data_IF_886353111115
#
_entry.id   IF_886353111115
#
_cell.length_a   1.000
_cell.length_b   1.000
_cell.length_c   1.000
_cell.angle_alpha   90.00
_cell.angle_beta   90.00
_cell.angle_gamma   90.00
#
_symmetry.space_group_name_H-M   'P 1'
#
loop_
_entity.id
_entity.type
_entity.pdbx_description
1 polymer ?
#
# COMPACT_ATOMS: atom_id res chain seq x y z
N UNK A 1 35.60 -40.61 49.96
CA UNK A 1 35.85 -40.61 48.50
C UNK A 1 34.74 -40.24 47.85
N UNK A 2 34.73 -39.02 47.99
CA UNK A 2 33.67 -38.54 47.15
C UNK A 2 33.13 -38.79 45.43
N UNK A 3 32.40 -39.38 45.51
CA UNK A 3 32.22 -39.87 44.07
C UNK A 3 31.66 -39.23 43.15
N UNK A 4 32.33 -37.86 42.36
CA UNK A 4 31.44 -36.82 41.88
C UNK A 4 30.47 -36.99 40.49
N UNK A 5 29.40 -36.46 41.05
CA UNK A 5 28.15 -36.44 40.73
C UNK A 5 28.25 -35.46 39.07
N UNK A 6 29.11 -35.70 37.89
CA UNK A 6 29.04 -34.37 37.32
C UNK A 6 28.59 -35.12 35.91
N UNK A 7 28.43 -36.45 35.93
CA UNK A 7 27.02 -37.20 34.68
C UNK A 7 26.20 -36.10 34.42
N UNK A 8 25.01 -35.47 35.03
CA UNK A 8 24.30 -34.80 34.77
C UNK A 8 24.47 -33.75 34.27
N UNK A 9 25.88 -32.88 34.74
CA UNK A 9 26.01 -31.55 33.83
C UNK A 9 26.30 -31.91 32.48
N UNK A 10 27.10 -32.91 32.54
CA UNK A 10 27.31 -32.88 30.72
C UNK A 10 26.46 -33.23 29.65
N UNK A 11 25.32 -34.16 30.59
CA UNK A 11 24.40 -34.62 29.67
C UNK A 11 23.32 -33.50 29.37
N UNK A 12 23.01 -32.57 30.32
CA UNK A 12 22.27 -31.29 30.38
C UNK A 12 23.02 -30.26 28.96
N UNK A 13 24.01 -30.22 29.23
CA UNK A 13 24.60 -29.44 28.10
C UNK A 13 24.49 -29.67 26.26
N UNK A 14 24.73 -30.94 26.68
CA UNK A 14 24.35 -31.58 24.90
C UNK A 14 22.99 -31.54 24.80
N UNK A 15 22.34 -31.73 25.46
CA UNK A 15 20.87 -31.73 25.48
C UNK A 15 20.12 -30.27 24.57
N UNK A 16 20.88 -29.11 25.66
CA UNK A 16 20.87 -27.96 25.44
C UNK A 16 21.03 -27.49 23.92
N UNK A 17 22.48 -27.72 23.67
CA UNK A 17 23.35 -27.96 22.83
C UNK A 17 22.02 -28.05 21.15
N UNK A 18 21.92 -29.47 21.29
CA UNK A 18 20.78 -30.07 20.78
C UNK A 18 19.35 -29.20 19.97
N UNK A 19 18.96 -28.78 21.16
CA UNK A 19 17.62 -28.46 20.47
C UNK A 19 17.99 -26.64 20.34
N UNK A 20 19.03 -26.02 20.29
CA UNK A 20 19.45 -24.78 19.84
C UNK A 20 19.63 -25.08 18.77
N UNK A 21 20.49 -26.48 17.91
CA UNK A 21 20.52 -26.41 16.85
C UNK A 21 19.18 -27.26 16.28
N UNK A 22 18.49 -27.41 16.59
CA UNK A 22 17.20 -28.37 15.89
C UNK A 22 16.15 -26.69 15.68
N UNK A 23 16.19 -25.83 16.76
CA UNK A 23 15.46 -24.62 16.64
C UNK A 23 15.84 -23.90 15.85
N UNK A 24 17.02 -23.64 15.86
CA UNK A 24 18.19 -22.87 14.49
C UNK A 24 17.81 -23.30 12.85
N UNK A 25 17.75 -24.62 12.98
CA UNK A 25 17.59 -25.66 12.01
C UNK A 25 15.99 -25.10 11.32
N UNK A 26 15.52 -25.27 12.18
CA UNK A 26 13.66 -24.55 12.03
C UNK A 26 13.33 -23.50 11.40
N UNK A 27 14.12 -22.78 12.17
CA UNK A 27 14.24 -21.07 11.62
C UNK A 27 14.77 -20.95 10.65
N UNK A 28 15.86 -21.63 10.33
CA UNK A 28 16.59 -21.19 8.85
C UNK A 28 15.42 -21.84 7.64
N UNK A 29 15.40 -23.01 8.39
CA UNK A 29 14.39 -23.45 7.15
C UNK A 29 12.92 -23.00 6.83
N UNK A 30 12.38 -21.90 8.16
CA UNK A 30 11.05 -21.59 7.67
C UNK A 30 11.77 -19.88 7.24
N UNK A 31 12.76 -19.42 7.27
CA UNK A 31 13.30 -18.29 6.97
C UNK A 31 13.66 -18.38 5.35
N UNK A 32 13.90 -19.75 4.97
CA UNK A 32 14.06 -20.74 3.48
C UNK A 32 13.18 -20.83 2.83
N UNK A 33 12.26 -20.69 3.27
CA UNK A 33 10.92 -21.24 2.88
C UNK A 33 10.36 -20.59 1.22
N UNK A 34 10.75 -21.58 0.47
CA UNK A 34 11.12 -21.20 -0.76
C UNK A 34 10.25 -19.74 -1.48
N UNK A 35 11.21 -19.54 -1.97
CA UNK A 35 11.18 -18.95 -3.24
C UNK A 35 11.14 -19.44 -4.23
N UNK A 36 9.30 -18.91 -4.73
CA UNK A 36 9.64 -19.39 -6.14
C UNK A 36 9.84 -19.45 -6.90
N UNK A 37 10.35 -18.37 -7.27
CA UNK A 37 11.37 -17.65 -8.07
C UNK A 37 12.67 -17.33 -7.55
N UNK A 38 13.52 -17.98 -8.92
CA UNK A 38 15.00 -17.51 -8.77
C UNK A 38 15.81 -15.93 -8.42
N UNK A 39 14.57 -14.73 -9.23
CA UNK A 39 15.52 -13.65 -8.70
C UNK A 39 14.31 -13.19 -7.10
N UNK A 40 14.96 -12.56 -6.06
CA UNK A 40 14.45 -12.27 -5.05
C UNK A 40 13.23 -11.32 -5.00
N UNK A 41 13.36 -10.01 -6.85
CA UNK A 41 12.99 -8.94 -6.89
C UNK A 41 11.16 -9.22 -7.85
N UNK A 42 11.64 -10.76 -7.83
CA UNK A 42 9.82 -11.77 -8.79
C UNK A 42 9.16 -12.39 -7.83
N UNK A 43 7.89 -12.03 -8.03
CA UNK A 43 6.46 -12.46 -7.50
C UNK A 43 6.24 -13.66 -8.45
N UNK A 44 5.50 -14.84 -7.83
CA UNK A 44 5.13 -15.65 -8.31
C UNK A 44 3.54 -15.62 -8.91
N UNK A 45 3.03 -15.66 -9.90
CA UNK A 45 2.04 -15.19 -10.27
C UNK A 45 1.14 -16.07 -11.33
N UNK A 46 0.40 -16.56 -10.99
CA UNK A 46 -0.62 -17.83 -11.41
C UNK A 46 -2.20 -16.79 -12.68
N UNK A 47 -2.01 -17.34 -13.15
CA UNK A 47 -2.79 -16.63 -14.67
C UNK A 47 -4.39 -17.43 -14.23
N UNK A 48 -5.59 -16.31 -13.47
CA UNK A 48 -6.70 -17.17 -13.16
C UNK A 48 -7.17 -17.65 -14.19
N UNK A 49 -7.31 -17.41 -15.50
CA UNK A 49 -7.96 -18.29 -17.04
C UNK A 49 -7.11 -19.50 -17.09
N UNK A 50 -5.60 -19.42 -17.26
CA UNK A 50 -4.86 -20.51 -17.86
C UNK A 50 -4.32 -21.39 -16.79
N UNK A 51 -4.44 -20.90 -15.19
CA UNK A 51 -3.55 -21.88 -14.13
C UNK A 51 -2.28 -22.23 -14.78
N UNK A 52 -1.86 -21.10 -15.36
CA UNK A 52 -0.31 -20.88 -15.65
C UNK A 52 0.41 -20.14 -15.11
N UNK A 53 1.43 -21.04 -13.88
CA UNK A 53 2.69 -20.00 -13.50
C UNK A 53 3.75 -19.02 -14.19
N UNK A 54 3.88 -18.02 -13.66
CA UNK A 54 5.09 -17.23 -14.61
C UNK A 54 5.41 -16.02 -13.05
N UNK A 55 6.82 -15.81 -13.36
CA UNK A 55 7.70 -14.97 -12.26
C UNK A 55 7.59 -13.88 -12.78
N UNK A 56 7.15 -12.56 -12.03
CA UNK A 56 6.76 -11.57 -12.42
C UNK A 56 7.42 -10.51 -11.40
N UNK A 57 8.02 -9.60 -12.10
CA UNK A 57 9.01 -8.42 -11.36
C UNK A 57 7.69 -7.42 -10.34
N UNK A 58 7.97 -7.62 -9.18
CA UNK A 58 7.07 -6.62 -8.02
C UNK A 58 6.89 -4.96 -8.77
N UNK A 59 6.06 -4.31 -8.51
CA UNK A 59 6.14 -3.25 -9.12
C UNK A 59 5.73 -3.21 -10.54
N UNK A 60 5.70 -4.02 -11.53
CA UNK A 60 5.66 -4.15 -12.83
C UNK A 60 4.12 -4.48 -13.08
N UNK A 61 3.35 -3.66 -14.27
CA UNK A 61 2.08 -3.54 -14.60
C UNK A 61 1.70 -5.33 -14.59
N UNK A 62 2.87 -5.89 -15.26
CA UNK A 62 2.50 -7.72 -15.86
C UNK A 62 1.01 -7.50 -16.63
N UNK A 63 0.47 -8.72 -16.14
CA UNK A 63 -1.50 -9.44 -16.97
C UNK A 63 -2.30 -8.36 -15.88
N UNK A 64 -1.85 -7.54 -14.71
CA UNK A 64 -2.74 -6.48 -14.42
C UNK A 64 -3.88 -5.62 -15.14
N UNK A 65 -4.52 -5.21 -14.96
CA UNK A 65 -5.48 -4.04 -15.37
C UNK A 65 -5.13 -3.02 -15.22
N UNK A 66 -5.38 -1.88 -15.48
CA UNK A 66 -5.16 -0.47 -15.59
C UNK A 66 -4.83 0.40 -14.01
N UNK A 67 -3.56 1.36 -14.29
CA UNK A 67 -3.22 1.45 -13.02
C UNK A 67 -3.01 0.18 -11.60
N UNK A 68 -2.91 -0.70 -12.43
CA UNK A 68 -2.38 -2.08 -11.02
C UNK A 68 -0.89 -2.26 -11.17
N UNK A 69 -0.21 -2.88 -10.59
CA UNK A 69 0.80 -3.72 -10.43
C UNK A 69 1.04 -4.94 -9.53
N UNK A 70 2.12 -5.62 -10.07
CA UNK A 70 2.22 -6.69 -9.01
C UNK A 70 2.40 -6.41 -7.80
N UNK A 71 2.18 -7.20 -6.96
CA UNK A 71 2.52 -6.81 -5.59
C UNK A 71 2.26 -8.16 -4.85
N UNK A 72 2.90 -7.97 -3.78
CA UNK A 72 3.27 -9.23 -2.49
C UNK A 72 1.85 -9.90 -1.91
N UNK A 73 1.80 -10.90 -2.37
CA UNK A 73 0.11 -11.02 -1.50
C UNK A 73 0.62 -11.19 0.19
N UNK A 74 -0.29 -10.66 0.98
CA UNK A 74 -0.18 -10.55 2.72
C UNK A 74 -0.29 -11.96 3.10
N UNK A 75 -0.40 -12.84 2.61
CA UNK A 75 -0.79 -14.64 2.95
C UNK A 75 0.65 -14.84 2.95
N UNK A 76 1.42 -14.39 1.91
CA UNK A 76 2.51 -14.83 0.87
C UNK A 76 3.20 -13.99 0.06
N UNK A 77 3.96 -13.24 1.07
CA UNK A 77 5.41 -12.63 -0.12
C UNK A 77 5.73 -13.39 -0.86
N UNK A 78 5.91 -14.48 -1.59
CA UNK A 78 6.54 -14.97 -2.78
C UNK A 78 5.63 -15.15 -3.89
N UNK A 79 3.98 -14.97 -3.49
CA UNK A 79 3.50 -14.84 -4.73
C UNK A 79 2.80 -13.70 -4.63
N UNK A 80 2.71 -13.19 -6.32
CA UNK A 80 1.93 -11.73 -6.73
C UNK A 80 1.15 -11.73 -7.12
N UNK A 81 -0.10 -10.91 -6.71
CA UNK A 81 -1.23 -10.51 -6.87
C UNK A 81 -1.11 -9.06 -7.33
N UNK A 82 -2.31 -8.50 -8.16
CA UNK A 82 -2.70 -7.44 -8.74
C UNK A 82 -3.02 -6.81 -7.90
N UNK A 83 -2.71 -5.35 -7.38
CA UNK A 83 -3.02 -4.13 -6.78
C UNK A 83 -2.93 -2.93 -7.11
N UNK A 84 -3.32 -2.15 -6.73
CA UNK A 84 -3.21 -0.43 -6.97
C UNK A 84 -1.79 -0.14 -7.20
N UNK A 85 -1.23 0.77 -8.05
CA UNK A 85 0.03 1.00 -7.82
C UNK A 85 -0.30 2.62 -7.00
N UNK A 86 0.26 2.20 -5.94
CA UNK A 86 0.37 2.94 -4.56
C UNK A 86 1.70 3.76 -4.84
N UNK A 87 2.39 3.41 -5.47
CA UNK A 87 3.76 3.69 -5.44
C UNK A 87 4.41 4.88 -6.18
N UNK A 88 3.85 4.50 -7.30
CA UNK A 88 4.03 5.59 -8.55
C UNK A 88 3.02 6.82 -8.62
N UNK A 89 2.18 6.42 -8.35
CA UNK A 89 0.58 7.59 -7.67
C UNK A 89 0.76 8.18 -6.35
N UNK A 90 1.02 9.55 -6.04
CA UNK A 90 0.62 10.40 -5.06
C UNK A 90 -0.89 10.40 -4.35
N UNK A 91 -1.75 10.27 -5.28
CA UNK A 91 -3.67 10.12 -5.37
C UNK A 91 -3.77 8.95 -4.70
N UNK A 92 -4.83 8.73 -4.09
CA UNK A 92 -5.26 7.50 -3.86
C UNK A 92 -5.85 7.37 -5.09
N UNK A 93 -6.33 5.62 -5.24
CA UNK A 93 -7.18 5.14 -5.89
C UNK A 93 -8.18 4.04 -5.49
N UNK A 94 -8.85 3.60 -5.80
CA UNK A 94 -9.70 2.47 -5.55
C UNK A 94 -9.73 1.74 -6.35
N UNK A 95 -9.73 -0.07 -6.41
CA UNK A 95 -9.73 -1.20 -6.97
C UNK A 95 -11.28 -1.24 -7.29
N UNK A 96 -11.74 -1.46 -8.24
CA UNK A 96 -12.84 -2.05 -9.01
C UNK A 96 -13.07 -3.38 -9.28
N UNK A 97 -13.89 -4.45 -8.70
CA UNK A 97 -13.65 -5.20 -9.18
C UNK A 97 -14.45 -5.62 -10.40
N UNK A 98 -15.29 -4.88 -10.88
CA UNK A 98 -15.99 -5.08 -11.90
C UNK A 98 -15.37 -4.91 -13.65
N UNK A 99 -14.31 -4.00 -13.27
CA UNK A 99 -13.81 -3.78 -13.92
C UNK A 99 -12.24 -4.46 -14.40
N UNK A 100 -12.02 -5.08 -13.30
CA UNK A 100 -11.03 -5.51 -12.73
C UNK A 100 -9.48 -4.33 -12.94
N UNK A 101 -9.80 -3.00 -12.33
CA UNK A 101 -9.03 -1.57 -12.57
C UNK A 101 -9.11 -0.67 -11.46
N UNK A 102 -7.92 -0.23 -11.20
CA UNK A 102 -7.91 0.71 -10.35
C UNK A 102 -8.38 2.13 -10.67
N UNK A 103 -8.78 2.68 -9.81
CA UNK A 103 -9.23 4.48 -10.36
C UNK A 103 -9.13 5.92 -9.38
N UNK A 104 -8.79 6.69 -9.70
CA UNK A 104 -8.54 8.02 -9.06
C UNK A 104 -9.47 8.49 -8.37
N UNK A 105 -9.31 8.99 -7.15
CA UNK A 105 -10.40 9.64 -6.06
C UNK A 105 -10.57 10.90 -6.88
N UNK A 106 -11.76 11.32 -6.67
CA UNK A 106 -12.29 12.66 -7.96
C UNK A 106 -12.09 12.63 -8.95
N UNK A 107 -12.20 11.73 -9.54
CA UNK A 107 -12.50 11.41 -10.85
C UNK A 107 -13.56 10.72 -11.20
N UNK A 108 -14.25 10.54 -12.75
CA UNK A 108 -15.35 10.33 -12.65
C UNK A 108 -15.62 8.65 -12.56
N UNK A 109 -14.28 8.16 -12.70
CA UNK A 109 -13.95 6.49 -12.72
C UNK A 109 -15.59 5.81 -13.35
N UNK A 110 -15.47 4.96 -12.66
CA UNK A 110 -17.08 3.78 -13.12
C UNK A 110 -18.68 4.41 -12.14
N UNK A 111 -17.94 5.96 -12.15
CA UNK A 111 -19.63 6.79 -12.10
C UNK A 111 -19.92 7.17 -12.93
N UNK A 112 -21.54 7.25 -12.66
CA UNK A 112 -22.21 8.09 -13.71
C UNK A 112 -22.23 9.79 -14.12
N UNK A 113 -22.34 10.25 -15.13
CA UNK A 113 -22.21 11.75 -15.57
C UNK A 113 -22.15 12.45 -14.31
N UNK A 114 -21.35 13.66 -13.95
CA UNK A 114 -21.42 14.73 -13.01
C UNK A 114 -21.16 13.83 -11.51
N UNK A 115 -20.86 12.62 -11.92
CA UNK A 115 -20.53 11.55 -10.26
C UNK A 115 -19.32 11.79 -10.59
N UNK A 116 -18.45 12.12 -8.86
CA UNK A 116 -16.63 11.66 -9.11
C UNK A 116 -17.04 10.09 -7.77
N UNK A 117 -15.54 9.33 -8.00
CA UNK A 117 -15.27 8.61 -7.27
C UNK A 117 -14.88 9.10 -6.06
N UNK A 118 -15.50 8.77 -4.87
CA UNK A 118 -14.76 9.33 -3.69
C UNK A 118 -14.60 8.25 -2.33
N UNK A 119 -14.00 8.20 -1.27
CA UNK A 119 -13.63 7.29 -0.30
C UNK A 119 -14.37 7.49 1.20
N UNK A 120 -15.04 7.64 2.04
CA UNK A 120 -15.72 7.69 2.85
C UNK A 120 -15.02 6.70 4.19
N UNK A 121 -14.71 7.30 5.08
CA UNK A 121 -14.50 6.65 6.65
C UNK A 121 -15.00 5.42 6.89
N UNK A 122 -15.98 5.45 6.48
CA UNK A 122 -17.08 4.31 7.13
C UNK A 122 -17.61 3.21 5.81
N UNK A 123 -17.81 3.66 4.67
CA UNK A 123 -18.43 2.98 3.49
C UNK A 123 -17.79 2.59 2.19
N UNK A 124 -16.54 3.12 2.53
CA UNK A 124 -15.34 2.02 1.43
C UNK A 124 -15.67 3.40 0.28
N UNK A 125 -15.63 2.66 -0.89
CA UNK A 125 -15.98 3.63 -2.10
C UNK A 125 -17.02 4.14 -2.81
N UNK A 126 -17.64 5.16 -3.07
CA UNK A 126 -19.19 5.81 -3.38
C UNK A 126 -18.73 7.07 -4.78
N UNK A 127 -20.09 6.43 -5.45
CA UNK A 127 -20.00 7.67 -6.18
C UNK A 127 -20.32 8.88 -5.62
N UNK A 128 -20.14 9.98 -5.44
CA UNK A 128 -21.15 11.43 -5.04
C UNK A 128 -21.23 12.56 -6.27
N UNK A 129 -21.96 13.67 -5.86
CA UNK A 129 -22.13 14.43 -6.67
C UNK A 129 -21.30 15.24 -6.65
N UNK A 130 -20.46 15.46 -7.55
CA UNK A 130 -19.20 16.41 -7.95
C UNK A 130 -20.11 18.06 -7.42
N UNK A 131 -19.47 18.79 -6.35
CA UNK A 131 -19.37 19.68 -5.72
C UNK A 131 -18.39 20.52 -6.22
N UNK A 132 -17.58 20.23 -7.46
CA UNK A 132 -16.48 21.04 -7.87
C UNK A 132 -16.63 21.27 -9.40
N UNK A 133 -17.52 22.05 -9.92
CA UNK A 133 -18.26 22.11 -11.50
C UNK A 133 -17.73 23.47 -12.07
N UNK A 134 -15.95 23.90 -11.89
CA UNK A 134 -16.36 25.19 -12.86
C UNK A 134 -16.86 25.54 -14.09
N UNK A 135 -17.57 26.87 -14.46
CA UNK A 135 -18.18 27.27 -15.40
C UNK A 135 -17.02 27.78 -16.15
N UNK A 136 -16.65 26.90 -16.71
CA UNK A 136 -15.45 27.63 -18.03
C UNK A 136 -14.70 26.45 -18.73
N UNK A 137 -14.01 26.91 -20.07
CA UNK A 137 -13.11 26.05 -20.80
C UNK A 137 -12.04 25.68 -20.14
N UNK A 138 -11.36 26.27 -18.80
CA UNK A 138 -9.92 25.67 -18.49
C UNK A 138 -10.11 24.18 -18.06
N UNK A 139 -8.81 23.78 -18.80
CA UNK A 139 -8.72 22.06 -18.90
C UNK A 139 -8.11 21.85 -17.46
N UNK A 140 -8.49 22.47 -16.16
CA UNK A 140 -7.66 22.32 -15.11
C UNK A 140 -8.32 20.88 -14.40
N UNK A 141 -8.14 20.71 -13.63
CA UNK A 141 -8.64 19.47 -13.21
C UNK A 141 -9.05 20.34 -11.58
N UNK A 142 -10.13 20.15 -10.53
CA UNK A 142 -10.85 20.69 -10.00
C UNK A 142 -11.11 19.83 -8.82
N UNK A 143 -10.89 20.22 -7.55
CA UNK A 143 -10.45 19.12 -6.73
C UNK A 143 -11.26 19.61 -5.23
N UNK A 144 -12.23 19.12 -4.50
CA UNK A 144 -12.29 19.63 -2.79
C UNK A 144 -11.00 19.56 -2.24
N UNK A 145 -10.81 20.37 -1.57
CA UNK A 145 -10.05 20.47 -0.09
C UNK A 145 -10.66 19.43 1.19
N UNK A 146 -10.16 19.41 1.93
CA UNK A 146 -11.20 18.95 3.24
C UNK A 146 -12.03 19.81 3.65
N UNK A 147 -11.72 21.18 3.74
CA UNK A 147 -12.95 22.17 4.19
C UNK A 147 -13.74 22.49 3.18
N UNK A 148 -14.29 21.84 2.09
CA UNK A 148 -14.76 21.77 0.88
C UNK A 148 -14.43 22.52 -0.30
N UNK A 149 -13.47 23.39 -0.11
CA UNK A 149 -13.46 24.84 -1.17
C UNK A 149 -12.78 23.78 -2.03
N UNK A 150 -13.04 24.21 -3.34
CA UNK A 150 -12.86 24.06 -5.00
C UNK A 150 -11.51 24.34 -4.80
N UNK A 151 -10.58 23.84 -5.66
CA UNK A 151 -9.31 24.05 -6.24
C UNK A 151 -8.47 23.59 -7.41
N UNK A 152 -7.94 24.19 -8.13
CA UNK A 152 -7.34 23.58 -9.17
C UNK A 152 -6.07 22.52 -8.62
N UNK A 153 -5.58 21.32 -9.24
CA UNK A 153 -4.92 20.61 -9.24
C UNK A 153 -3.30 21.39 -9.83
N UNK A 154 -2.29 21.18 -8.94
CA UNK A 154 -0.86 21.79 -10.02
C UNK A 154 -0.81 23.39 -10.27
N UNK A 155 -1.80 24.16 -9.40
CA UNK A 155 -1.78 25.52 -10.11
C UNK A 155 -0.87 26.01 -8.87
N UNK A 156 0.15 27.06 -9.17
CA UNK A 156 0.75 27.80 -8.37
C UNK A 156 -0.28 29.11 -8.61
N UNK A 157 0.43 30.21 -6.85
CA UNK A 157 0.01 31.13 -6.74
C UNK A 157 -1.97 31.06 -6.48
N UNK A 158 -2.21 30.21 -6.41
CA UNK A 158 -3.64 29.94 -5.98
C UNK A 158 -3.69 31.19 -4.52
N UNK A 159 -4.88 31.77 -4.86
CA UNK A 159 -5.49 32.79 -3.06
C UNK A 159 -5.67 31.69 -2.06
N UNK A 160 -5.29 30.14 -2.29
CA UNK A 160 -5.83 29.01 -1.13
C UNK A 160 -4.01 29.21 -0.76
N UNK A 161 -3.14 29.08 -1.31
CA UNK A 161 -1.60 28.76 -1.17
C UNK A 161 -0.71 29.72 -1.24
N UNK A 162 0.32 30.24 -0.15
CA UNK A 162 1.20 30.51 -0.79
C UNK A 162 1.99 30.75 -1.58
N UNK A 163 2.48 32.00 -2.24
CA UNK A 163 2.71 31.72 -3.89
C UNK A 163 3.87 30.66 -4.27
N UNK A 164 4.76 30.01 -3.21
CA UNK A 164 5.52 29.28 -3.39
C UNK A 164 4.96 27.80 -3.59
N UNK A 165 4.12 27.74 -3.04
CA UNK A 165 3.30 26.28 -2.51
C UNK A 165 2.06 25.99 -3.90
N UNK A 166 2.02 24.42 -4.50
CA UNK A 166 1.22 23.82 -4.94
C UNK A 166 0.71 22.82 -4.58
N UNK A 167 -1.01 22.86 -5.17
CA UNK A 167 -2.20 21.85 -4.16
C UNK A 167 -1.91 20.56 -5.36
N UNK A 168 -1.58 19.81 -4.43
CA UNK A 168 -1.06 18.30 -5.00
C UNK A 168 -1.70 17.08 -3.67
N UNK A 169 -1.63 16.03 -4.61
CA UNK A 169 -2.38 14.74 -3.36
C UNK A 169 -1.33 14.45 -2.65
N UNK A 170 -1.37 14.25 -1.41
CA UNK A 170 -0.14 13.38 -0.54
C UNK A 170 -0.52 12.06 -0.69
N UNK A 171 0.99 11.25 -0.72
CA UNK A 171 0.38 9.99 -0.31
C UNK A 171 -0.02 9.59 1.18
N UNK A 172 -0.89 8.66 0.94
CA UNK A 172 -2.17 8.36 2.22
C UNK A 172 -2.77 9.52 2.93
N UNK A 173 -3.18 10.78 2.32
CA UNK A 173 -4.11 11.63 2.10
C UNK A 173 -5.20 11.35 0.81
N UNK A 174 -6.78 11.54 1.71
CA UNK A 174 -7.57 11.70 0.39
C UNK A 174 -7.76 12.98 -0.32
N UNK A 175 -7.70 14.20 0.75
CA UNK A 175 -7.74 15.50 0.46
C UNK A 175 -6.37 16.38 -0.42
N UNK A 176 -6.37 17.04 -1.31
CA UNK A 176 -4.76 17.45 -1.44
C UNK A 176 -4.91 18.78 -0.47
N UNK A 177 -3.13 18.83 -0.40
CA UNK A 177 -3.16 20.18 -0.02
C UNK A 177 -1.84 20.85 -0.38
N UNK A 178 -2.15 22.52 0.42
CA UNK A 178 -0.82 23.18 -0.15
C UNK A 178 0.49 22.42 0.35
N UNK A 179 1.15 22.27 -0.91
CA UNK A 179 3.42 21.76 -0.14
C UNK A 179 3.72 22.85 -1.19
N UNK A 180 4.43 22.61 0.12
CA UNK A 180 5.89 24.04 -0.65
C UNK A 180 6.82 22.98 -1.31
N UNK A 181 7.24 23.93 -2.52
CA UNK A 181 8.09 23.36 -3.58
C UNK A 181 9.63 23.26 -2.90
N UNK A 182 10.25 21.79 -2.95
CA UNK A 182 11.53 22.16 -2.63
C UNK A 182 11.59 21.70 -0.73
N UNK A 183 10.62 21.31 -0.15
CA UNK A 183 10.77 20.30 1.20
C UNK A 183 10.43 19.33 0.64
N UNK A 184 11.20 18.32 0.60
CA UNK A 184 11.14 17.12 1.33
C UNK A 184 10.48 16.99 2.08
N UNK A 185 9.79 16.47 2.45
CA UNK A 185 8.97 16.35 3.74
C UNK A 185 9.34 14.27 3.45
N UNK A 186 10.51 14.63 4.90
CA UNK A 186 10.94 13.20 4.93
C UNK A 186 9.99 12.24 5.75
N UNK A 187 9.16 11.36 4.94
CA UNK A 187 8.26 10.13 5.91
C UNK A 187 8.89 9.44 6.37
N UNK A 188 8.35 9.96 8.16
CA UNK A 188 9.04 9.28 8.78
C UNK A 188 7.96 7.99 8.95
N UNK A 189 9.16 6.63 8.97
CA UNK A 189 8.86 5.30 8.69
C UNK A 189 8.66 4.54 10.15
N UNK A 190 7.44 3.83 9.98
CA UNK A 190 6.99 3.14 11.63
C UNK A 190 7.28 1.85 11.68
N UNK A 191 7.57 1.50 12.89
CA UNK A 191 7.15 0.18 13.02
C UNK A 191 5.95 -0.99 12.57
N UNK A 192 6.26 -1.79 11.93
CA UNK A 192 5.26 -2.84 11.94
C UNK A 192 4.27 -3.48 12.87
N UNK A 193 3.04 -3.04 12.92
CA UNK A 193 2.06 -3.76 13.98
C UNK A 193 1.00 -4.66 13.33
N UNK A 194 0.57 -5.75 13.73
CA UNK A 194 0.03 -7.03 13.01
C UNK A 194 -1.64 -6.22 12.96
N UNK A 195 -2.10 -5.98 12.10
CA UNK A 195 -3.47 -5.50 11.77
C UNK A 195 -4.19 -6.22 11.18
N UNK A 196 -5.55 -6.56 11.53
CA UNK A 196 -6.93 -7.46 10.90
C UNK A 196 -6.74 -7.10 9.61
N UNK A 197 -7.21 -8.21 8.50
CA UNK A 197 -7.85 -8.46 7.04
C UNK A 197 -8.43 -6.97 6.97
N UNK A 198 -8.03 -6.29 6.09
CA UNK A 198 -7.91 -5.01 5.00
C UNK A 198 -7.80 -3.42 5.81
N UNK A 199 -6.55 -3.70 6.86
CA UNK A 199 -5.88 -2.84 7.39
C UNK A 199 -4.86 -2.41 7.19
N UNK A 200 -4.04 -1.29 7.04
CA UNK A 200 -2.60 -1.49 7.82
C UNK A 200 -2.04 -0.47 8.91
N UNK A 201 -1.26 -1.06 8.87
CA UNK A 201 -0.38 -0.50 10.16
C UNK A 201 0.12 0.70 10.09
N UNK A 202 -0.20 1.93 10.58
CA UNK A 202 0.11 3.16 10.43
C UNK A 202 1.62 3.49 11.29
N UNK A 203 2.11 4.95 10.53
CA UNK A 203 3.05 5.80 11.01
C UNK A 203 2.68 5.78 13.01
N UNK A 204 2.01 4.96 13.55
CA UNK A 204 1.95 5.12 14.99
C UNK A 204 2.34 3.70 15.80
N UNK A 205 1.81 2.24 15.11
CA UNK A 205 1.60 1.19 14.86
C UNK A 205 0.05 1.23 15.95
N UNK A 206 -0.74 1.87 14.79
CA UNK A 206 -1.98 1.37 14.77
C UNK A 206 -2.28 1.31 13.52
N UNK A 207 -3.80 0.45 13.65
CA UNK A 207 -4.31 -0.43 12.74
C UNK A 207 -5.45 0.80 12.07
N UNK A 208 -4.96 1.34 10.93
CA UNK A 208 -6.01 2.05 10.10
C UNK A 208 -6.40 1.49 9.07
N UNK A 209 -7.28 1.73 8.78
CA UNK A 209 -8.00 1.15 7.02
C UNK A 209 -7.14 1.85 6.08
N UNK A 210 -7.24 1.65 4.96
CA UNK A 210 -6.04 2.12 4.19
C UNK A 210 -5.90 3.81 3.70
N UNK A 211 -6.96 4.54 4.83
CA UNK A 211 -6.61 5.70 4.37
C UNK A 211 -6.62 6.90 5.61
N UNK A 212 -5.46 8.27 5.93
CA UNK A 212 -5.64 8.91 7.01
C UNK A 212 -5.98 10.25 6.55
N UNK A 213 -7.18 9.93 7.79
CA UNK A 213 -8.02 11.27 6.92
C UNK A 213 -8.06 12.47 8.26
N UNK A 214 -7.08 12.94 8.39
CA UNK A 214 -6.07 13.79 9.48
C UNK A 214 -5.91 15.17 8.21
#
# INVERSE_FOLDING_TARGET
MAIGNWKPIVFGSVVLVAVILIVALIVHRSLNRDRICENGSELYFEDPVTSEGSCLRSGSQGPCGKNMVITADRSNSSIGVCGCDVNHFERPMVYNQDTEECYFIFTQAFCEDGKWLTITKNQGPMCTQRTCDMPGEELGEWVPLYDGRCVELGKFDNKTCNKSDVIKFHRNKIFPACIHIGTSIGSVGVPSSDCPQGYFSTGLGHCQPPFDFD
#
